data_IF_925762927720
#
_entry.id   IF_925762927720
#
_cell.length_a   1.000
_cell.length_b   1.000
_cell.length_c   1.000
_cell.angle_alpha   90.00
_cell.angle_beta   90.00
_cell.angle_gamma   90.00
#
_symmetry.space_group_name_H-M   'P 1'
#
loop_
_entity.id
_entity.type
_entity.pdbx_description
1 polymer ?
#
# COMPACT_ATOMS: atom_id res chain seq x y z
N UNK A 1 -12.34 -3.49 22.94
CA UNK A 1 -11.62 -3.52 23.50
C UNK A 1 -10.32 -4.99 22.86
N UNK A 2 -9.28 -4.59 22.29
CA UNK A 2 -8.57 -5.31 22.11
C UNK A 2 -7.86 -6.03 22.93
N UNK A 3 -8.50 -8.14 23.11
CA UNK A 3 -8.32 -8.88 24.22
C UNK A 3 -6.92 -9.26 23.77
N UNK A 4 -6.03 -9.03 24.59
CA UNK A 4 -4.42 -9.20 24.25
C UNK A 4 -4.50 -10.74 23.61
N UNK A 5 -5.27 -11.49 23.44
CA UNK A 5 -5.21 -12.98 22.46
C UNK A 5 -4.95 -12.22 20.97
N UNK A 6 -5.57 -12.09 20.40
CA UNK A 6 -5.05 -11.63 18.96
C UNK A 6 -3.66 -11.05 18.74
N UNK A 7 -2.98 -10.50 19.59
CA UNK A 7 -1.62 -9.72 19.47
C UNK A 7 -0.90 -10.85 20.53
N UNK A 8 -1.44 -12.10 21.06
CA UNK A 8 -0.36 -13.08 21.78
C UNK A 8 -0.72 -14.18 20.19
N UNK A 9 -1.56 -14.28 19.49
CA UNK A 9 -1.42 -15.37 18.00
C UNK A 9 -0.34 -14.70 17.51
N UNK A 10 -0.14 -13.43 17.12
CA UNK A 10 0.56 -12.87 16.24
C UNK A 10 1.98 -12.73 16.39
N UNK A 11 2.19 -12.49 18.01
CA UNK A 11 3.59 -12.75 17.69
C UNK A 11 4.34 -14.53 18.17
N UNK A 12 3.56 -15.15 18.37
CA UNK A 12 3.71 -16.22 18.36
C UNK A 12 4.16 -17.28 16.75
N UNK A 13 3.08 -16.26 15.77
CA UNK A 13 3.51 -16.81 14.60
C UNK A 13 4.02 -15.96 13.85
N UNK A 14 4.97 -14.91 14.37
CA UNK A 14 5.61 -14.37 13.79
C UNK A 14 6.78 -15.02 14.55
N UNK A 15 7.52 -15.11 15.47
CA UNK A 15 7.83 -15.67 16.14
C UNK A 15 8.71 -17.85 15.64
N UNK A 16 7.22 -18.04 14.65
CA UNK A 16 7.01 -19.27 14.56
C UNK A 16 7.82 -19.16 12.75
N UNK A 17 7.45 -17.90 11.87
CA UNK A 17 8.16 -17.39 10.55
C UNK A 17 8.97 -17.04 10.77
N UNK A 18 9.73 -16.17 11.81
CA UNK A 18 11.55 -15.77 11.85
C UNK A 18 11.83 -17.55 11.95
N UNK A 19 11.74 -18.37 12.35
CA UNK A 19 12.52 -19.57 12.71
C UNK A 19 12.81 -20.35 11.37
N UNK A 20 11.72 -19.95 10.23
CA UNK A 20 11.39 -21.17 9.56
C UNK A 20 12.04 -20.26 7.97
N UNK A 21 12.12 -19.04 8.27
CA UNK A 21 13.24 -17.93 6.93
C UNK A 21 14.32 -18.72 6.71
N UNK A 22 14.62 -18.85 5.48
CA UNK A 22 15.60 -18.92 4.82
C UNK A 22 17.03 -18.46 4.84
N UNK A 23 16.71 -17.14 5.16
CA UNK A 23 17.76 -16.09 5.10
C UNK A 23 17.71 -15.36 6.43
N UNK A 24 18.19 -15.58 7.19
CA UNK A 24 18.41 -14.66 8.77
C UNK A 24 19.00 -13.22 8.68
N UNK A 25 19.67 -12.60 7.54
CA UNK A 25 19.98 -11.65 7.87
C UNK A 25 19.65 -10.47 6.59
N UNK A 26 17.78 -10.31 7.07
CA UNK A 26 17.15 -9.55 6.03
C UNK A 26 17.22 -7.98 7.23
N UNK A 27 17.26 -7.37 6.58
CA UNK A 27 17.22 -5.46 7.25
C UNK A 27 15.83 -5.37 7.71
N UNK A 28 15.82 -5.07 9.04
CA UNK A 28 14.97 -4.59 10.25
C UNK A 28 13.66 -4.43 9.41
N UNK A 29 13.42 -3.49 8.16
CA UNK A 29 12.19 -3.32 7.92
C UNK A 29 11.77 -3.73 6.87
N UNK A 30 12.59 -4.35 5.96
CA UNK A 30 11.96 -5.54 5.31
C UNK A 30 11.52 -6.55 6.27
N UNK A 31 12.20 -7.54 7.10
CA UNK A 31 12.03 -8.13 7.71
C UNK A 31 10.35 -7.97 8.44
N UNK A 32 9.98 -6.83 8.94
CA UNK A 32 9.11 -6.38 9.31
C UNK A 32 7.95 -6.53 8.45
N UNK A 33 7.91 -6.26 7.52
CA UNK A 33 7.14 -5.87 6.39
C UNK A 33 7.10 -7.96 5.74
N UNK A 34 7.92 -8.79 5.48
CA UNK A 34 7.86 -10.04 5.02
C UNK A 34 7.23 -10.88 6.45
N UNK A 35 7.34 -10.37 7.60
CA UNK A 35 6.69 -11.49 8.97
C UNK A 35 5.22 -11.29 8.63
N UNK A 36 4.69 -9.97 8.37
CA UNK A 36 3.36 -9.69 7.70
C UNK A 36 2.59 -10.04 6.76
N UNK A 37 3.16 -9.63 5.43
CA UNK A 37 3.01 -10.73 4.41
C UNK A 37 2.82 -12.21 4.31
N UNK A 38 3.91 -13.17 5.17
CA UNK A 38 3.70 -14.39 5.51
C UNK A 38 2.50 -14.76 6.41
N UNK A 39 2.98 -14.10 7.35
CA UNK A 39 1.45 -13.92 8.02
C UNK A 39 -0.20 -14.24 7.67
N UNK A 40 -0.20 -12.80 6.55
CA UNK A 40 -1.43 -12.88 6.41
C UNK A 40 -1.58 -14.11 5.00
N UNK A 41 -0.98 -14.24 4.02
CA UNK A 41 -0.67 -15.03 3.14
C UNK A 41 -0.65 -16.94 3.43
N UNK A 42 0.25 -17.29 4.28
CA UNK A 42 0.95 -18.30 4.73
C UNK A 42 2.08 -18.92 3.83
N UNK A 43 2.61 -17.96 3.29
CA UNK A 43 3.08 -18.10 1.87
C UNK A 43 4.43 -17.69 1.78
N UNK A 44 5.41 -18.77 2.13
CA UNK A 44 7.30 -18.42 2.63
C UNK A 44 7.61 -17.83 1.17
N UNK A 45 6.94 -18.38 0.00
CA UNK A 45 7.57 -17.64 -1.51
C UNK A 45 8.06 -15.80 -1.19
N UNK A 46 6.68 -15.09 -0.36
CA UNK A 46 7.23 -13.60 0.07
C UNK A 46 8.67 -13.67 0.49
N UNK A 47 9.37 -14.61 0.63
CA UNK A 47 11.24 -13.97 1.06
C UNK A 47 11.80 -13.96 -0.34
N UNK A 48 11.05 -14.31 -1.46
CA UNK A 48 11.62 -14.07 -2.75
C UNK A 48 11.61 -13.20 -3.45
N UNK A 49 10.04 -12.90 -3.30
CA UNK A 49 9.40 -11.40 -4.22
C UNK A 49 9.01 -10.66 -3.66
N UNK A 50 9.07 -10.67 -2.12
CA UNK A 50 9.24 -9.12 -1.43
C UNK A 50 10.20 -7.97 -1.69
N UNK A 51 9.96 -7.09 -1.97
CA UNK A 51 10.99 -6.03 -2.56
C UNK A 51 10.26 -4.63 -1.22
N UNK A 52 11.23 -3.85 -0.89
CA UNK A 52 10.98 -2.68 0.17
C UNK A 52 12.71 -2.23 0.00
N UNK A 53 12.28 -0.97 -0.31
CA UNK A 53 13.59 -0.03 -0.20
C UNK A 53 14.59 0.02 1.60
N UNK A 54 15.29 0.17 1.69
CA UNK A 54 16.13 0.53 2.70
C UNK A 54 15.70 1.42 3.33
N UNK A 55 15.29 1.10 4.59
CA UNK A 55 14.61 2.21 5.93
C UNK A 55 13.41 2.93 5.19
N UNK A 56 12.56 2.12 4.42
CA UNK A 56 11.31 2.62 3.75
C UNK A 56 10.02 2.08 5.25
N UNK A 57 9.92 1.31 5.98
CA UNK A 57 9.17 1.04 6.76
C UNK A 57 9.32 1.84 7.76
N UNK A 58 10.47 2.15 7.98
CA UNK A 58 10.55 3.17 9.45
C UNK A 58 10.09 4.47 8.78
N UNK A 59 10.96 5.07 8.05
CA UNK A 59 10.81 6.20 7.14
C UNK A 59 9.40 6.90 7.25
N UNK A 60 8.79 5.74 6.83
CA UNK A 60 7.02 5.74 6.82
C UNK A 60 6.29 6.00 7.57
N UNK A 61 6.70 5.15 8.98
CA UNK A 61 6.08 4.88 10.42
C UNK A 61 6.56 6.29 10.95
N UNK A 62 7.89 7.26 10.91
CA UNK A 62 8.07 8.24 11.51
C UNK A 62 7.28 9.64 10.74
N UNK A 63 7.19 9.43 9.21
CA UNK A 63 5.96 10.43 8.63
C UNK A 63 4.77 10.42 9.04
N UNK A 64 4.26 8.76 9.63
CA UNK A 64 2.84 9.31 10.15
C UNK A 64 2.96 9.53 10.97
N UNK A 65 3.30 8.89 12.41
CA UNK A 65 3.49 9.46 13.93
C UNK A 65 3.86 11.09 13.80
N UNK A 66 4.30 11.53 12.82
CA UNK A 66 5.07 13.34 12.67
C UNK A 66 3.33 13.62 12.46
N UNK A 67 2.69 13.61 11.95
CA UNK A 67 1.65 14.09 10.89
C UNK A 67 1.67 14.45 9.49
N UNK A 68 2.96 13.58 9.13
CA UNK A 68 3.26 14.34 7.71
C UNK A 68 2.53 13.72 6.71
N UNK A 69 2.43 12.69 7.11
CA UNK A 69 0.88 11.74 6.21
C UNK A 69 -0.71 11.54 6.46
N UNK A 70 -1.15 13.06 6.22
CA UNK A 70 -2.52 13.12 6.80
C UNK A 70 -4.03 11.96 6.08
N UNK A 71 -3.19 11.51 5.04
CA UNK A 71 -4.32 10.89 4.00
C UNK A 71 -3.82 9.74 3.07
N UNK A 72 -4.01 8.38 3.45
CA UNK A 72 -3.87 7.66 2.61
C UNK A 72 -4.53 7.16 1.61
N UNK A 73 -4.63 6.94 0.34
CA UNK A 73 -5.30 6.82 -0.76
C UNK A 73 -5.24 4.91 -1.47
N UNK A 74 -6.41 4.72 -1.39
CA UNK A 74 -6.43 3.48 -1.95
C UNK A 74 -7.01 3.12 -3.09
N UNK A 75 -6.34 2.21 -4.35
CA UNK A 75 -7.25 1.99 -5.55
C UNK A 75 -8.68 1.47 -5.80
N UNK A 76 -8.59 0.82 -5.01
CA UNK A 76 -10.18 0.23 -4.52
C UNK A 76 -10.82 0.08 -2.78
N UNK A 77 -12.10 0.01 -3.01
CA UNK A 77 -12.46 -0.10 -1.65
C UNK A 77 -12.36 -0.88 -0.95
N UNK A 78 -11.75 -2.21 -1.61
CA UNK A 78 -11.40 -3.54 -0.65
C UNK A 78 -10.23 -3.17 0.14
N UNK A 79 -9.50 -2.55 -0.64
CA UNK A 79 -8.13 -1.99 0.14
C UNK A 79 -8.53 -1.26 1.10
N UNK A 80 -8.93 -0.26 1.21
CA UNK A 80 -9.73 1.12 2.13
C UNK A 80 -9.88 0.16 3.63
N UNK A 81 -11.02 -0.89 3.17
CA UNK A 81 -11.90 -1.57 3.93
C UNK A 81 -11.08 -2.70 4.78
N UNK A 82 -9.64 -2.89 4.43
CA UNK A 82 -8.86 -4.00 5.36
C UNK A 82 -7.55 -2.81 6.09
N UNK A 83 -7.44 -1.14 6.14
CA UNK A 83 -7.05 -0.91 6.90
C UNK A 83 -7.70 -0.51 8.31
N UNK A 84 -7.11 -0.67 9.55
CA UNK A 84 -7.21 -0.75 10.91
C UNK A 84 -8.00 1.05 11.21
N UNK A 85 -9.15 0.79 11.48
CA UNK A 85 -9.95 1.89 11.61
C UNK A 85 -9.65 2.82 12.70
N UNK A 86 -9.10 1.92 14.25
CA UNK A 86 -8.75 2.05 15.15
C UNK A 86 -7.34 2.84 15.35
N UNK A 87 -6.52 2.41 14.48
CA UNK A 87 -5.37 3.20 14.30
C UNK A 87 -5.30 4.03 13.57
N UNK A 88 -5.86 4.53 12.65
CA UNK A 88 -6.48 5.56 11.88
C UNK A 88 -6.93 6.90 12.68
N UNK A 89 -7.89 6.42 13.59
CA UNK A 89 -8.34 7.97 14.38
C UNK A 89 -7.20 8.08 15.36
N UNK A 90 -6.21 7.24 15.94
CA UNK A 90 -5.20 7.72 16.83
C UNK A 90 -3.92 8.21 15.99
N UNK A 91 -4.09 7.99 14.71
CA UNK A 91 -2.97 8.58 13.89
C UNK A 91 -3.25 9.91 13.65
N UNK A 92 -4.76 10.76 13.45
CA UNK A 92 -5.48 11.44 12.45
C UNK A 92 -5.13 11.73 11.13
N UNK A 93 -5.31 9.91 10.87
CA UNK A 93 -4.85 9.44 9.31
C UNK A 93 -6.37 9.20 8.63
N UNK A 94 -6.99 10.04 7.63
CA UNK A 94 -7.78 9.94 6.66
C UNK A 94 -7.64 8.82 5.43
N UNK A 95 -8.59 7.51 5.45
CA UNK A 95 -8.27 7.16 4.00
C UNK A 95 -9.59 7.67 2.67
N UNK A 96 -9.12 7.36 2.16
CA UNK A 96 -10.03 7.80 0.51
C UNK A 96 -9.55 7.01 -0.59
N UNK A 97 -10.89 6.60 -1.32
CA UNK A 97 -11.01 5.89 -2.36
C UNK A 97 -12.06 6.35 -2.99
N UNK A 98 -11.43 7.09 -4.95
CA UNK A 98 -12.21 7.33 -5.89
C UNK A 98 -13.05 6.76 -6.36
N UNK A 99 -12.80 5.30 -6.45
CA UNK A 99 -13.35 4.70 -7.16
C UNK A 99 -15.10 4.61 -7.15
N UNK A 100 -15.41 5.06 -6.37
CA UNK A 100 -17.44 5.30 -6.71
C UNK A 100 -17.60 6.45 -6.84
N UNK A 101 -16.79 7.53 -7.20
CA UNK A 101 -17.14 9.11 -7.21
C UNK A 101 -17.45 9.24 -8.47
N UNK A 102 -18.63 9.68 -9.30
CA UNK A 102 -19.06 9.52 -10.13
C UNK A 102 -18.51 10.66 -11.24
N UNK A 103 -17.46 11.92 -10.75
CA UNK A 103 -16.84 12.80 -11.27
C UNK A 103 -15.57 11.70 -11.99
N UNK A 104 -15.44 10.48 -11.74
CA UNK A 104 -14.24 9.70 -11.52
C UNK A 104 -14.80 8.87 -12.72
N UNK A 105 -15.87 8.33 -12.37
CA UNK A 105 -16.61 7.31 -13.44
C UNK A 105 -17.36 8.15 -14.82
N UNK A 106 -17.22 9.56 -14.55
CA UNK A 106 -17.50 10.35 -16.27
C UNK A 106 -15.92 10.43 -16.67
N UNK A 107 -14.93 10.81 -16.45
CA UNK A 107 -13.82 10.81 -16.42
C UNK A 107 -13.11 10.04 -17.03
N UNK A 108 -13.52 8.55 -16.72
CA UNK A 108 -13.09 7.11 -17.01
C UNK A 108 -13.26 7.31 -18.53
N UNK A 109 -14.98 7.23 -18.77
CA UNK A 109 -15.87 6.91 -19.97
C UNK A 109 -15.18 8.10 -20.90
N UNK A 110 -15.14 9.46 -20.71
CA UNK A 110 -15.00 10.30 -21.36
C UNK A 110 -13.48 10.04 -21.79
N UNK A 111 -12.31 9.72 -21.14
CA UNK A 111 -10.80 9.57 -21.53
C UNK A 111 -10.45 8.27 -22.03
N UNK A 112 -11.38 7.20 -21.88
CA UNK A 112 -11.55 5.97 -22.40
C UNK A 112 -10.34 5.26 -21.70
N UNK A 113 -10.25 5.33 -19.81
CA UNK A 113 -9.11 5.03 -19.17
C UNK A 113 -10.17 4.16 -18.08
N UNK A 114 -9.34 3.73 -17.13
CA UNK A 114 -9.95 2.80 -15.96
C UNK A 114 -10.71 3.56 -15.07
N UNK A 115 -11.19 2.88 -14.66
CA UNK A 115 -12.10 4.55 -13.32
C UNK A 115 -11.12 4.15 -12.19
N UNK A 116 -10.09 3.17 -11.68
CA UNK A 116 -9.24 2.85 -11.03
C UNK A 116 -7.94 4.05 -11.41
N UNK A 117 -7.82 4.46 -12.35
CA UNK A 117 -6.60 5.26 -13.24
C UNK A 117 -7.47 6.95 -12.89
N UNK A 118 -8.69 6.97 -13.66
CA UNK A 118 -9.41 8.36 -12.88
C UNK A 118 -9.73 8.22 -11.68
N UNK A 119 -9.36 7.86 -10.91
CA UNK A 119 -9.71 7.74 -9.11
C UNK A 119 -8.23 8.41 -8.77
N UNK A 120 -6.82 7.32 -9.61
CA UNK A 120 -5.56 7.97 -8.78
C UNK A 120 -5.63 9.78 -9.54
N UNK A 121 -5.80 10.15 -10.85
CA UNK A 121 -5.53 11.56 -11.00
C UNK A 121 -6.38 12.07 -10.63
N UNK A 122 -7.77 11.81 -10.00
CA UNK A 122 -8.20 12.93 -9.06
C UNK A 122 -7.52 12.90 -7.43
N UNK A 123 -7.34 11.46 -7.32
CA UNK A 123 -6.52 11.48 -6.17
C UNK A 123 -5.35 12.56 -5.84
N UNK A 124 -4.42 12.36 -7.17
CA UNK A 124 -3.03 13.46 -6.96
C UNK A 124 -3.72 14.39 -6.81
N UNK A 125 -4.20 15.02 -7.37
CA UNK A 125 -4.48 16.78 -7.64
C UNK A 125 -5.45 17.29 -6.30
N UNK A 126 -6.07 16.28 -5.86
CA UNK A 126 -6.36 16.50 -4.52
C UNK A 126 -5.16 16.33 -3.25
N UNK A 127 -4.41 14.91 -3.18
CA UNK A 127 -3.59 14.57 -2.18
C UNK A 127 -2.36 14.34 -3.05
N UNK A 128 -1.30 15.35 -3.49
CA UNK A 128 -0.04 14.80 -4.08
C UNK A 128 0.88 14.19 -3.23
N UNK A 129 1.14 14.07 -2.13
CA UNK A 129 1.75 13.84 -1.48
C UNK A 129 1.14 13.04 -0.32
N UNK A 130 0.15 12.01 -0.84
CA UNK A 130 -0.81 11.11 -0.39
C UNK A 130 0.65 9.73 0.51
N UNK A 131 0.03 8.93 1.55
CA UNK A 131 0.20 7.20 1.08
C UNK A 131 -0.36 6.91 0.32
N UNK A 132 0.31 6.26 -0.92
CA UNK A 132 -0.28 5.15 -2.06
C UNK A 132 -0.66 3.76 -1.76
N UNK A 133 -1.57 3.15 -1.43
CA UNK A 133 -1.81 1.99 -1.11
C UNK A 133 -2.76 1.52 -2.49
N UNK A 134 -2.35 0.13 -2.99
CA UNK A 134 -2.73 -0.54 -3.99
C UNK A 134 -2.56 -2.15 -3.81
N UNK A 135 -3.86 -2.80 -3.74
CA UNK A 135 -4.31 -3.64 -3.18
C UNK A 135 -4.56 -4.33 -4.82
N UNK A 136 -5.24 -3.99 -5.37
CA UNK A 136 -6.25 -4.36 -6.79
C UNK A 136 -5.35 -4.73 -8.47
N UNK A 137 -5.36 -3.16 -8.56
CA UNK A 137 -5.59 -1.89 -10.30
C UNK A 137 -3.92 -1.97 -10.17
N UNK A 138 -3.29 -2.93 -11.21
CA UNK A 138 -2.22 -2.58 -11.73
C UNK A 138 -2.11 -1.13 -12.87
N UNK A 139 -3.19 -0.74 -13.45
CA UNK A 139 -3.01 0.40 -14.16
C UNK A 139 -3.19 1.49 -13.27
N UNK A 140 -3.45 1.64 -12.29
CA UNK A 140 -4.04 2.79 -10.90
C UNK A 140 -2.45 3.14 -10.39
N UNK A 141 -1.59 1.99 -10.63
CA UNK A 141 -0.23 1.93 -10.03
C UNK A 141 0.66 2.51 -11.36
N UNK A 142 0.39 2.18 -11.98
CA UNK A 142 1.36 2.75 -13.56
C UNK A 142 1.01 3.87 -13.58
N UNK A 143 -0.13 4.76 -13.46
CA UNK A 143 -0.78 5.83 -13.69
C UNK A 143 0.00 6.96 -12.73
N UNK A 144 0.01 6.12 -11.40
CA UNK A 144 0.67 7.17 -10.38
C UNK A 144 2.04 7.53 -10.93
N UNK A 145 2.40 6.58 -11.11
CA UNK A 145 4.07 6.54 -11.55
C UNK A 145 4.36 7.61 -12.57
N UNK A 146 3.26 7.76 -13.79
CA UNK A 146 3.31 8.45 -14.56
C UNK A 146 3.11 10.07 -14.56
N UNK A 147 2.41 10.13 -13.17
CA UNK A 147 2.16 11.29 -12.74
C UNK A 147 3.29 11.56 -11.46
N UNK A 148 4.11 10.63 -11.17
CA UNK A 148 5.07 11.26 -10.60
C UNK A 148 6.49 11.15 -11.99
N UNK A 149 6.69 10.74 -12.53
CA UNK A 149 7.32 11.05 -13.24
C UNK A 149 7.37 12.52 -14.61
N UNK A 150 5.73 13.11 -14.37
CA UNK A 150 5.36 14.08 -14.79
C UNK A 150 5.57 15.46 -13.58
N UNK A 151 5.96 15.14 -12.36
CA UNK A 151 6.57 15.85 -10.96
C UNK A 151 4.81 16.81 -10.85
N UNK A 152 3.53 15.68 -11.02
CA UNK A 152 2.35 16.21 -10.23
C UNK A 152 2.09 15.21 -9.17
N UNK A 153 3.04 14.37 -8.69
CA UNK A 153 2.59 13.61 -7.36
C UNK A 153 4.66 13.29 -6.84
N UNK A 154 4.16 13.59 -6.03
CA UNK A 154 5.58 13.39 -4.81
C UNK A 154 4.76 12.43 -3.33
N UNK A 155 4.52 10.84 -3.75
CA UNK A 155 4.00 10.63 -2.54
C UNK A 155 4.74 10.64 -1.27
N UNK A 156 4.14 10.63 0.14
CA UNK A 156 4.89 10.21 1.21
C UNK A 156 5.56 8.49 0.66
N UNK A 157 4.94 7.33 0.26
CA UNK A 157 5.36 6.52 0.08
C UNK A 157 3.96 5.74 -0.71
N UNK A 158 4.90 4.91 -0.87
CA UNK A 158 3.56 3.48 -2.09
C UNK A 158 3.81 2.27 -1.53
N UNK A 159 2.98 1.74 -1.41
CA UNK A 159 2.51 0.35 -1.06
C UNK A 159 1.91 -0.55 -2.45
N UNK A 160 3.16 -1.43 -2.89
CA UNK A 160 2.56 -1.52 -4.25
C UNK A 160 2.22 -3.13 -4.36
N UNK A 161 1.06 -3.61 -4.01
CA UNK A 161 0.40 -5.15 -4.08
C UNK A 161 -0.64 -5.56 -4.88
N UNK A 162 -0.51 -4.84 -6.04
CA UNK A 162 -1.97 -4.79 -7.49
C UNK A 162 -1.70 -6.68 -7.47
N UNK A 163 -2.79 -7.07 -7.90
CA UNK A 163 -3.04 -8.41 -8.21
C UNK A 163 -3.49 -8.58 -9.69
N UNK A 164 -3.32 -9.74 -10.03
CA UNK A 164 -4.00 -10.23 -11.27
C UNK A 164 -2.47 -10.65 -12.49
N UNK A 165 -3.14 -10.61 -13.88
CA UNK A 165 -2.08 -11.48 -15.18
C UNK A 165 -1.35 -10.72 -15.94
N UNK A 166 -2.43 -9.23 -16.11
CA UNK A 166 -2.18 -8.17 -17.23
C UNK A 166 -0.69 -7.27 -16.68
N UNK A 167 -0.04 -6.66 -16.72
CA UNK A 167 0.77 -5.21 -16.30
C UNK A 167 0.97 -5.70 -15.06
N UNK A 168 0.70 -6.84 -13.95
CA UNK A 168 0.83 -6.65 -12.72
C UNK A 168 2.76 -6.38 -12.56
N UNK A 169 3.28 -7.38 -13.25
CA UNK A 169 4.95 -7.08 -13.42
C UNK A 169 5.29 -5.81 -13.90
N UNK A 170 5.61 -5.21 -14.57
CA UNK A 170 5.41 -4.16 -15.46
C UNK A 170 5.12 -3.05 -14.46
N UNK A 171 3.78 -3.23 -13.95
CA UNK A 171 3.48 -2.10 -12.69
C UNK A 171 4.81 -2.00 -11.50
N UNK A 172 4.41 -3.26 -11.16
CA UNK A 172 6.00 -3.18 -10.01
C UNK A 172 7.06 -2.93 -10.15
N UNK A 173 7.49 -3.33 -11.32
CA UNK A 173 9.09 -2.37 -12.10
C UNK A 173 9.08 -0.97 -12.01
N UNK A 174 8.07 -0.74 -12.44
CA UNK A 174 7.92 1.01 -12.66
C UNK A 174 8.09 1.72 -11.32
N UNK A 175 7.59 1.29 -10.19
CA UNK A 175 7.94 1.65 -8.68
C UNK A 175 9.19 1.74 -8.23
N UNK A 176 10.01 0.74 -8.60
CA UNK A 176 11.37 0.13 -8.60
C UNK A 176 12.42 1.59 -8.86
#
# INVERSE_FOLDING_TARGET
>A
MDTGIGQDIMIRSFRTIEKELKNQEIPLDKKWALLHAIHTTADFDMENILYADPDAVSTLYNKINGGEVPTIITDVTMAASGIRKGALQRLGVEVKCYLQDEQVAEMASSKGITRTQAGIRRAVEEHPTALFVFGNAPTALMELCDLIRKGKATPAGIIAAPVGFVHVQESKHMVK
#
